data_IF_807216888249
#
_entry.id   IF_807216888249
#
_cell.length_a   1.000
_cell.length_b   1.000
_cell.length_c   1.000
_cell.angle_alpha   90.00
_cell.angle_beta   90.00
_cell.angle_gamma   90.00
#
_symmetry.space_group_name_H-M   'P 1'
#
loop_
_entity.id
_entity.type
_entity.pdbx_description
1 polymer ?
#
# COMPACT_ATOMS: atom_id res chain seq x y z
N UNK A 1 10.26 8.82 -5.66
CA UNK A 1 10.14 9.51 -6.51
C UNK A 1 9.58 10.51 -6.86
N UNK A 2 9.58 11.36 -8.00
CA UNK A 2 9.01 12.66 -8.38
C UNK A 2 7.37 12.74 -8.76
N UNK A 3 6.82 13.46 -7.90
CA UNK A 3 5.04 13.09 -8.09
C UNK A 3 4.87 13.75 -9.44
N UNK A 4 5.39 14.32 -10.09
CA UNK A 4 5.32 14.51 -11.51
C UNK A 4 4.90 13.38 -12.39
N UNK A 5 5.45 12.15 -12.41
CA UNK A 5 4.95 11.49 -12.74
C UNK A 5 3.79 10.54 -12.47
N UNK A 6 2.99 11.19 -11.56
CA UNK A 6 1.42 10.92 -11.44
C UNK A 6 0.54 11.56 -12.26
N UNK A 7 0.96 13.20 -12.65
CA UNK A 7 0.15 14.18 -13.45
C UNK A 7 -0.67 13.46 -14.72
N UNK A 8 -0.02 12.95 -15.45
CA UNK A 8 -0.95 11.85 -16.52
C UNK A 8 -2.30 11.22 -15.86
N UNK A 9 -2.11 10.91 -14.60
CA UNK A 9 -3.48 9.96 -13.62
C UNK A 9 -4.04 10.95 -13.26
N UNK A 10 -4.33 12.54 -13.47
CA UNK A 10 -5.65 13.31 -13.86
C UNK A 10 -6.43 13.44 -14.67
N UNK A 11 -5.71 12.91 -15.90
CA UNK A 11 -6.60 12.84 -17.14
C UNK A 11 -7.52 11.15 -17.33
N UNK A 12 -6.70 10.47 -16.33
CA UNK A 12 -7.40 8.68 -16.55
C UNK A 12 -8.76 8.46 -16.40
N UNK A 13 -9.50 8.21 -17.24
CA UNK A 13 -10.70 7.48 -17.06
C UNK A 13 -11.13 6.87 -15.87
N UNK A 14 -11.86 6.68 -15.34
CA UNK A 14 -11.99 5.58 -14.00
C UNK A 14 -12.02 4.61 -14.61
N UNK A 15 -13.09 3.72 -15.17
CA UNK A 15 -12.53 2.30 -15.72
C UNK A 15 -11.30 2.37 -15.83
N UNK A 16 -10.33 2.87 -16.25
CA UNK A 16 -9.42 2.48 -16.72
C UNK A 16 -8.51 2.68 -15.48
N UNK A 17 -8.24 3.66 -14.99
CA UNK A 17 -7.88 3.77 -13.37
C UNK A 17 -8.29 2.08 -12.66
N UNK A 18 -9.02 1.60 -12.59
CA UNK A 18 -9.30 -0.08 -11.92
C UNK A 18 -8.36 -0.80 -12.76
N UNK A 19 -8.27 -0.99 -14.55
CA UNK A 19 -7.56 -1.96 -14.90
C UNK A 19 -6.07 -1.36 -14.71
N UNK A 20 -5.43 0.05 -14.30
CA UNK A 20 -4.40 -0.03 -14.50
C UNK A 20 -3.83 -0.57 -12.87
N UNK A 21 -4.69 -0.57 -11.75
CA UNK A 21 -4.26 -1.12 -10.45
C UNK A 21 -4.33 -2.64 -10.81
N UNK A 22 -5.41 -3.65 -11.51
CA UNK A 22 -4.95 -4.88 -11.70
C UNK A 22 -3.65 -5.38 -12.61
N UNK A 23 -3.38 -4.53 -13.69
CA UNK A 23 -2.61 -5.06 -14.86
C UNK A 23 -1.45 -4.90 -13.72
N UNK A 24 -0.92 -3.44 -13.33
CA UNK A 24 0.19 -3.64 -12.10
C UNK A 24 0.82 -4.44 -11.56
N UNK A 25 -0.49 -4.82 -11.05
CA UNK A 25 -0.42 -6.32 -9.81
C UNK A 25 0.08 -7.62 -10.67
N UNK A 26 0.14 -7.52 -11.78
CA UNK A 26 0.21 -8.54 -12.56
C UNK A 26 2.20 -8.41 -13.13
N UNK A 27 2.85 -7.04 -13.24
CA UNK A 27 3.74 -7.00 -13.90
C UNK A 27 4.46 -6.67 -12.39
N UNK A 28 4.06 -5.80 -11.93
CA UNK A 28 5.10 -5.54 -10.33
C UNK A 28 4.68 -6.78 -9.39
N UNK A 29 4.03 -7.71 -9.18
CA UNK A 29 3.78 -8.43 -8.47
C UNK A 29 2.51 -8.12 -7.28
N UNK A 30 1.98 -8.60 -7.18
CA UNK A 30 0.89 -8.12 -5.75
C UNK A 30 1.60 -7.44 -4.72
N UNK A 31 1.27 -6.22 -4.60
CA UNK A 31 2.09 -5.19 -4.47
C UNK A 31 2.48 -5.75 -2.72
N UNK A 32 1.86 -6.48 -2.09
CA UNK A 32 1.71 -6.77 -0.21
C UNK A 32 2.04 -8.24 0.21
N UNK A 33 3.06 -8.92 -1.26
CA UNK A 33 3.47 -9.64 -0.21
C UNK A 33 4.37 -10.75 -1.22
N UNK A 34 4.01 -10.34 -2.38
CA UNK A 34 5.22 -10.90 -3.28
C UNK A 34 6.07 -11.18 -3.08
N UNK A 35 6.69 -10.76 -2.30
CA UNK A 35 8.22 -11.09 -2.00
C UNK A 35 8.59 -11.60 -0.35
N UNK A 36 7.29 -12.20 -0.06
CA UNK A 36 7.78 -12.12 1.65
C UNK A 36 8.35 -13.58 1.89
N UNK A 37 7.87 -14.32 0.49
CA UNK A 37 8.84 -16.07 0.48
C UNK A 37 10.04 -16.02 0.38
N UNK A 38 10.25 -14.59 -0.31
CA UNK A 38 12.13 -14.57 -0.38
C UNK A 38 12.39 -13.54 0.97
N UNK A 39 12.11 -13.05 1.37
CA UNK A 39 12.55 -12.58 2.52
C UNK A 39 12.71 -13.46 3.82
N UNK A 40 11.63 -14.82 3.89
CA UNK A 40 11.69 -15.64 4.73
C UNK A 40 12.68 -16.28 4.37
N UNK A 41 12.64 -16.81 3.17
CA UNK A 41 14.51 -17.45 2.70
C UNK A 41 15.59 -17.15 3.17
N UNK A 42 15.58 -15.77 2.55
CA UNK A 42 16.84 -14.83 3.21
C UNK A 42 16.72 -14.58 5.00
N UNK A 43 15.95 -14.58 5.37
CA UNK A 43 16.06 -14.86 6.89
C UNK A 43 16.33 -16.24 7.38
N UNK A 44 16.27 -16.95 6.84
CA UNK A 44 16.97 -18.53 7.33
C UNK A 44 15.71 -18.90 7.72
N UNK A 45 14.09 -18.54 7.49
CA UNK A 45 12.87 -18.84 8.01
C UNK A 45 12.14 -20.55 7.79
N UNK A 46 12.34 -21.24 8.71
CA UNK A 46 11.01 -22.83 8.08
C UNK A 46 10.31 -22.51 7.45
N UNK A 47 9.59 -22.84 6.22
CA UNK A 47 8.84 -22.77 5.01
C UNK A 47 7.64 -22.78 5.67
N UNK A 48 7.41 -23.89 6.35
CA UNK A 48 6.50 -24.39 6.90
C UNK A 48 5.64 -23.82 7.99
N UNK A 49 6.33 -23.92 9.03
CA UNK A 49 5.67 -22.88 10.14
C UNK A 49 5.46 -20.98 9.34
N UNK A 50 6.32 -21.14 9.10
CA UNK A 50 5.92 -19.43 8.58
C UNK A 50 4.95 -19.33 7.30
N UNK A 51 4.58 -20.36 6.49
CA UNK A 51 3.80 -19.99 5.96
C UNK A 51 1.94 -20.03 7.06
N UNK A 52 2.22 -21.30 7.33
CA UNK A 52 1.37 -21.93 8.70
C UNK A 52 1.14 -20.44 9.41
N UNK A 53 1.79 -19.48 9.98
CA UNK A 53 1.55 -18.01 10.94
C UNK A 53 1.41 -17.21 9.77
N UNK A 54 1.88 -17.01 8.29
CA UNK A 54 1.46 -16.44 7.31
C UNK A 54 -0.15 -16.35 6.96
N UNK A 55 -0.34 -17.61 6.77
CA UNK A 55 -2.02 -17.59 6.43
C UNK A 55 -2.63 -17.56 7.72
N UNK A 56 -2.38 -17.87 8.62
CA UNK A 56 -3.10 -17.88 10.12
C UNK A 56 -3.70 -16.82 10.19
N UNK A 57 -2.25 -15.45 9.94
CA UNK A 57 -2.92 -14.26 10.20
C UNK A 57 -3.74 -13.65 8.94
N UNK A 58 -3.66 -13.97 8.20
CA UNK A 58 -4.55 -13.99 6.96
C UNK A 58 -5.95 -13.75 6.99
N UNK A 59 -6.01 -15.41 7.78
CA UNK A 59 -7.67 -15.68 8.01
C UNK A 59 -8.07 -15.09 8.98
N UNK A 60 -7.34 -14.57 10.00
CA UNK A 60 -7.83 -13.66 11.04
C UNK A 60 -7.84 -12.23 10.98
N UNK A 61 -7.56 -11.64 9.77
CA UNK A 61 -8.10 -10.22 8.84
C UNK A 61 -9.21 -10.70 8.14
N UNK A 62 -9.13 -11.86 7.27
CA UNK A 62 -10.78 -11.57 6.37
C UNK A 62 -11.69 -12.63 7.52
N UNK A 63 -11.60 -13.29 8.92
CA UNK A 63 -12.20 -12.79 9.44
C UNK A 63 -12.96 -12.10 9.92
N UNK A 64 -11.99 -11.04 10.53
CA UNK A 64 -12.25 -9.43 11.20
C UNK A 64 -12.93 -8.78 10.24
N UNK A 65 -13.14 -8.91 8.48
CA UNK A 65 -13.61 -8.36 7.54
C UNK A 65 -14.75 -8.30 7.88
N UNK A 66 -15.20 -9.37 7.53
CA UNK A 66 -16.85 -9.93 7.10
C UNK A 66 -17.23 -10.10 8.86
N UNK A 67 -16.94 -10.16 9.67
CA UNK A 67 -17.25 -9.67 11.51
C UNK A 67 -17.74 -8.65 11.37
N UNK A 68 -16.20 -7.41 11.28
CA UNK A 68 -16.54 -6.06 11.74
C UNK A 68 -15.81 -5.05 10.59
N UNK A 69 -16.54 -5.14 10.00
CA UNK A 69 -16.22 -4.33 8.12
C UNK A 69 -15.55 -3.08 8.69
N UNK A 70 -16.51 -2.19 9.45
CA UNK A 70 -15.38 -1.01 9.99
C UNK A 70 -14.66 -0.57 10.72
N UNK A 71 -14.22 -1.99 11.76
CA UNK A 71 -13.07 -2.16 12.56
C UNK A 71 -11.93 -2.65 11.23
N UNK A 72 -12.08 -3.49 10.30
CA UNK A 72 -11.58 -3.80 9.18
C UNK A 72 -10.46 -2.48 8.45
N UNK A 73 -11.81 -1.79 8.33
CA UNK A 73 -11.04 -0.75 7.57
C UNK A 73 -9.95 0.30 8.01
N UNK A 74 -10.37 0.77 9.69
CA UNK A 74 -9.67 1.28 10.68
C UNK A 74 -8.21 0.78 10.77
N UNK A 75 -8.48 -0.50 10.73
CA UNK A 75 -7.33 -1.32 11.18
C UNK A 75 -6.03 -1.34 9.56
N UNK A 76 -6.78 -1.17 8.73
CA UNK A 76 -5.86 -1.10 7.01
C UNK A 76 -5.55 -0.29 6.93
N UNK A 77 -6.45 0.94 7.53
CA UNK A 77 -5.52 2.38 7.37
C UNK A 77 -4.60 2.69 7.85
N UNK A 78 -4.92 2.13 9.51
CA UNK A 78 -3.79 2.27 10.25
C UNK A 78 -2.42 1.66 10.06
N UNK A 79 -2.42 0.31 9.45
CA UNK A 79 -1.18 -0.50 9.23
C UNK A 79 -0.94 -0.10 7.74
N UNK A 80 -1.31 0.93 6.83
CA UNK A 80 -0.97 1.03 5.42
C UNK A 80 -0.15 2.26 5.77
N UNK A 81 -0.55 3.22 6.36
CA UNK A 81 -0.24 4.36 7.39
C UNK A 81 1.52 4.15 7.75
N UNK A 82 1.27 3.45 8.54
CA UNK A 82 2.31 3.06 9.35
C UNK A 82 3.54 2.67 8.63
N UNK A 83 3.60 1.20 7.46
CA UNK A 83 3.60 0.63 6.66
C UNK A 83 4.52 1.76 5.50
N UNK A 84 3.71 2.40 4.90
CA UNK A 84 3.97 3.07 3.80
C UNK A 84 4.74 4.21 3.99
N UNK A 85 4.55 4.85 5.52
CA UNK A 85 5.27 6.47 5.96
C UNK A 85 6.44 5.84 6.10
N UNK A 86 7.09 4.60 6.94
CA UNK A 86 8.04 4.11 7.46
C UNK A 86 9.32 3.52 5.85
N UNK A 87 8.54 2.88 4.74
CA UNK A 87 9.09 2.27 3.56
C UNK A 87 9.61 3.58 3.10
N UNK A 88 9.08 4.85 2.85
CA UNK A 88 9.50 5.80 2.23
C UNK A 88 10.34 6.54 3.04
N UNK A 89 11.08 6.16 3.98
CA UNK A 89 12.31 6.48 4.73
C UNK A 89 12.40 7.92 4.86
N UNK A 90 10.77 8.82 4.99
CA UNK A 90 11.56 10.41 4.79
C UNK A 90 11.21 10.97 5.93
N UNK A 91 10.67 10.28 6.99
CA UNK A 91 10.81 10.69 9.06
C UNK A 91 9.10 11.14 8.79
N UNK A 92 8.64 12.02 9.09
CA UNK A 92 6.97 12.64 9.58
C UNK A 92 6.56 12.79 8.20
N UNK A 93 7.81 13.18 6.67
CA UNK A 93 7.05 13.39 5.37
C UNK A 93 6.72 12.62 4.70
N UNK A 94 7.15 10.98 5.31
CA UNK A 94 7.00 9.90 4.56
C UNK A 94 5.18 9.45 4.88
N UNK A 95 5.48 9.72 6.29
CA UNK A 95 3.61 9.59 6.68
C UNK A 95 3.09 10.52 6.17
N UNK A 96 3.12 11.42 6.17
CA UNK A 96 2.29 12.97 5.00
C UNK A 96 1.95 12.56 3.76
N UNK A 97 2.55 12.06 2.86
CA UNK A 97 2.51 11.24 2.06
C UNK A 97 1.63 10.39 1.51
N UNK A 98 2.20 9.02 2.44
CA UNK A 98 0.88 8.34 3.09
C UNK A 98 -0.48 8.36 3.36
N UNK A 99 -0.18 8.99 3.95
CA UNK A 99 -1.98 10.08 4.33
C UNK A 99 -2.22 10.53 3.32
N UNK A 100 -1.26 11.42 3.15
CA UNK A 100 -2.36 12.29 1.83
C UNK A 100 -3.33 11.17 0.95
N UNK A 101 -2.49 10.03 0.71
CA UNK A 101 -3.19 8.94 -0.41
C UNK A 101 -4.23 8.36 -0.06
N UNK A 102 -4.38 7.97 1.40
CA UNK A 102 -5.46 7.38 2.39
C UNK A 102 -6.49 8.09 2.87
N UNK A 103 -6.17 9.39 3.21
CA UNK A 103 -7.03 10.34 3.66
C UNK A 103 -7.69 11.17 2.65
N UNK A 104 -7.43 11.63 1.79
CA UNK A 104 -7.76 12.56 0.80
C UNK A 104 -9.45 12.15 -0.07
N UNK A 105 -9.38 10.80 0.04
CA UNK A 105 -10.63 9.77 -0.55
C UNK A 105 -11.95 9.81 0.37
N UNK A 106 -11.65 10.04 1.12
CA UNK A 106 -12.61 10.38 2.81
C UNK A 106 -12.71 12.08 2.75
N UNK A 107 -11.91 12.88 2.44
CA UNK A 107 -11.94 14.04 2.42
C UNK A 107 -12.97 14.85 1.24
N UNK A 108 -12.44 14.44 -0.28
CA UNK A 108 -12.36 15.26 -1.36
C UNK A 108 -13.35 14.19 -2.32
N UNK A 109 -13.43 13.29 -2.42
CA UNK A 109 -13.84 11.57 -3.21
C UNK A 109 -14.83 11.00 -2.42
N UNK A 110 -15.53 11.62 -1.20
CA UNK A 110 -16.49 10.58 -0.78
C UNK A 110 -17.77 9.89 -1.45
N UNK A 111 -18.32 10.17 -2.67
CA UNK A 111 -19.10 9.86 -3.63
C UNK A 111 -18.52 8.57 -4.22
N UNK A 112 -17.09 9.04 -4.59
CA UNK A 112 -16.36 7.86 -5.85
C UNK A 112 -15.98 6.50 -5.21
N UNK A 113 -15.44 6.86 -3.78
CA UNK A 113 -15.26 5.44 -3.28
C UNK A 113 -16.44 5.03 -2.51
N UNK A 114 -18.09 5.33 -2.31
CA UNK A 114 -18.94 4.93 -1.32
C UNK A 114 -19.19 3.55 -2.09
N UNK A 115 -19.26 3.08 -2.85
CA UNK A 115 -19.26 1.88 -3.54
C UNK A 115 -18.10 0.47 -2.87
N UNK A 116 -17.37 1.42 -3.43
CA UNK A 116 -15.81 0.49 -2.21
C UNK A 116 -16.28 0.34 -1.38
N UNK A 117 -16.89 1.40 0.43
CA UNK A 117 -17.27 1.25 1.30
C UNK A 117 -17.99 0.48 1.85
N UNK A 118 -19.31 0.50 0.75
CA UNK A 118 -20.21 -0.27 1.21
C UNK A 118 -20.14 -1.68 1.06
N UNK A 119 -18.93 -2.00 -0.15
CA UNK A 119 -18.60 -3.74 -0.25
C UNK A 119 -17.46 -4.25 0.76
N UNK A 120 -16.71 -3.21 0.93
CA UNK A 120 -15.56 -3.74 1.82
C UNK A 120 -15.60 -3.29 3.57
N UNK A 121 -16.21 -1.78 3.44
CA UNK A 121 -16.56 -1.87 5.01
C UNK A 121 -18.21 -1.59 5.49
N UNK A 122 -18.84 -2.20 5.08
CA UNK A 122 -20.16 -2.46 4.96
C UNK A 122 -20.94 -0.71 5.14
N UNK A 123 -20.56 -0.04 4.58
CA UNK A 123 -21.15 1.55 3.95
C UNK A 123 -20.25 2.66 5.17
N UNK A 124 -19.43 2.19 6.07
CA UNK A 124 -18.75 2.87 7.01
C UNK A 124 -17.73 3.96 6.57
N UNK A 125 -17.43 4.69 6.73
CA UNK A 125 -16.30 5.57 5.86
C UNK A 125 -15.47 6.77 7.26
N UNK A 126 -14.90 7.22 6.94
CA UNK A 126 -13.96 8.10 8.13
C UNK A 126 -14.84 9.31 7.94
N UNK A 127 -15.23 9.73 9.00
CA UNK A 127 -15.98 11.35 9.06
C UNK A 127 -14.56 12.09 8.54
N UNK A 128 -15.24 13.11 7.62
CA UNK A 128 -13.85 14.09 6.84
C UNK A 128 -13.59 14.99 8.06
N UNK A 129 -14.10 15.36 9.00
CA UNK A 129 -13.21 15.89 9.79
C UNK A 129 -12.48 15.25 10.70
N UNK A 130 -12.56 13.99 10.72
CA UNK A 130 -11.38 13.13 11.40
C UNK A 130 -10.19 13.11 10.41
N UNK A 131 -10.45 12.44 9.14
CA UNK A 131 -9.34 12.46 8.06
C UNK A 131 -8.62 13.66 7.89
N UNK A 132 -9.46 14.62 8.09
CA UNK A 132 -8.44 16.53 8.20
C UNK A 132 -7.43 16.44 8.78
N UNK A 133 -8.18 16.16 10.69
CA UNK A 133 -7.59 16.42 11.16
C UNK A 133 -6.16 15.49 11.37
N UNK A 134 -6.19 14.05 11.18
CA UNK A 134 -5.20 13.54 11.24
C UNK A 134 -4.23 14.05 9.98
N UNK A 135 -4.96 14.17 8.89
CA UNK A 135 -3.92 14.90 7.46
C UNK A 135 -3.00 16.17 8.17
N UNK A 136 -3.98 16.90 8.94
CA UNK A 136 -3.44 17.91 9.19
C UNK A 136 -2.53 17.76 10.74
N UNK A 137 -2.46 16.88 11.38
CA UNK A 137 -1.54 16.72 12.36
C UNK A 137 0.04 16.18 11.84
N UNK A 138 -0.43 15.34 10.49
CA UNK A 138 0.59 14.39 9.95
C UNK A 138 1.68 16.05 9.01
N UNK A 139 1.11 16.73 8.78
CA UNK A 139 1.53 17.56 8.19
C UNK A 139 2.22 18.65 9.18
N UNK A 140 1.72 18.82 9.95
CA UNK A 140 2.73 19.45 11.08
C UNK A 140 3.46 19.00 11.66
N UNK A 141 3.91 17.59 11.86
CA UNK A 141 4.60 16.59 12.03
C UNK A 141 5.84 17.03 11.03
N UNK A 142 5.73 16.84 9.66
CA UNK A 142 6.15 16.87 8.73
C UNK A 142 7.47 18.42 8.74
N UNK A 143 6.65 19.41 8.70
CA UNK A 143 6.69 20.54 8.74
C UNK A 143 7.59 21.02 10.33
N UNK A 144 7.62 20.36 11.09
CA UNK A 144 8.51 20.69 12.01
C UNK A 144 9.89 19.94 12.07
N UNK A 145 10.26 18.66 10.99
CA UNK A 145 11.41 18.14 10.48
C UNK A 145 12.09 19.44 9.50
N UNK A 146 11.69 20.45 9.26
CA UNK A 146 12.05 21.65 8.13
C UNK A 146 12.37 20.54 6.62
N UNK A 147 11.31 19.92 6.51
CA UNK A 147 11.67 19.13 4.55
C UNK A 147 12.08 20.43 4.08
N UNK A 148 13.14 19.84 3.08
CA UNK A 148 13.81 20.93 2.04
C UNK A 148 12.84 21.57 1.06
N UNK A 149 12.96 22.25 0.40
CA UNK A 149 11.76 22.73 -0.67
C UNK A 149 11.78 21.92 -1.78
N UNK A 150 12.69 21.42 -1.90
CA UNK A 150 11.80 20.26 -3.37
C UNK A 150 10.79 19.16 -2.53
N UNK A 151 11.54 18.71 -1.60
CA UNK A 151 10.51 17.88 -1.05
C UNK A 151 9.21 17.46 -0.45
N UNK A 152 9.67 19.09 -0.12
CA UNK A 152 7.91 19.90 0.21
C UNK A 152 7.33 20.03 -1.01
N UNK A 153 7.68 20.24 -2.09
CA UNK A 153 7.09 20.49 -3.16
C UNK A 153 6.50 19.20 -4.35
N UNK A 154 7.27 18.39 -3.78
CA UNK A 154 6.92 17.22 -4.03
C UNK A 154 5.82 16.62 -3.91
N UNK A 155 5.89 16.26 -2.25
CA UNK A 155 4.74 16.26 -1.72
C UNK A 155 3.16 17.48 -1.47
N UNK A 156 3.34 18.34 -1.68
CA UNK A 156 2.53 19.16 -2.34
C UNK A 156 1.79 18.43 -3.66
N UNK A 157 2.50 18.70 -4.52
CA UNK A 157 1.91 17.82 -5.97
C UNK A 157 1.70 16.93 -5.88
N UNK A 158 1.89 15.71 -5.23
CA UNK A 158 1.40 14.66 -4.73
C UNK A 158 -0.23 14.77 -3.87
N UNK A 159 -0.29 15.99 -3.04
CA UNK A 159 -1.44 16.07 -2.16
C UNK A 159 -2.78 16.87 -3.43
N UNK A 160 -1.83 18.09 -4.61
CA UNK A 160 -2.70 18.40 -5.55
C UNK A 160 -3.13 16.70 -6.67
N UNK A 161 -2.82 16.29 -6.89
CA UNK A 161 -2.57 15.14 -7.75
C UNK A 161 -3.61 14.18 -6.98
N UNK A 162 -3.26 13.80 -5.90
CA UNK A 162 -4.48 13.21 -4.70
C UNK A 162 -5.84 13.83 -5.08
N UNK A 163 -5.93 15.37 -4.77
CA UNK A 163 -7.26 15.69 -4.54
C UNK A 163 -8.29 15.84 -5.75
N UNK A 164 -7.28 15.89 -7.12
CA UNK A 164 -7.87 16.03 -7.92
C UNK A 164 -7.79 14.71 -9.36
N UNK A 165 -7.15 13.86 -9.18
CA UNK A 165 -7.38 12.43 -9.66
C UNK A 165 -8.53 11.62 -8.82
N UNK A 166 -8.66 10.76 -9.89
CA UNK A 166 -9.61 9.95 -9.40
C UNK A 166 -8.90 8.63 -8.04
N UNK A 167 -9.80 8.96 -6.48
CA UNK A 167 -8.90 7.93 -6.12
C UNK A 167 -8.17 6.61 -6.43
N UNK A 168 -8.94 5.82 -7.27
CA UNK A 168 -7.98 4.88 -7.54
C UNK A 168 -7.11 4.89 -8.36
N UNK A 169 -7.03 5.83 -9.30
CA UNK A 169 -5.66 6.40 -9.88
C UNK A 169 -4.75 6.61 -9.11
N UNK A 170 -4.74 7.56 -8.40
CA UNK A 170 -4.12 7.92 -7.16
C UNK A 170 -3.83 6.62 -6.37
N UNK A 171 -4.55 6.07 -5.98
CA UNK A 171 -4.23 4.66 -5.26
C UNK A 171 -2.96 3.95 -5.90
N UNK A 172 -3.65 3.76 -7.11
CA UNK A 172 -2.81 2.51 -7.85
C UNK A 172 -1.48 3.48 -8.26
N UNK A 173 -0.96 4.92 -8.68
CA UNK A 173 0.00 5.47 -8.70
C UNK A 173 0.92 5.54 -7.82
N UNK A 174 0.80 5.95 -6.97
CA UNK A 174 1.41 5.90 -5.84
C UNK A 174 2.00 4.71 -4.88
N UNK A 175 1.07 3.68 -4.76
CA UNK A 175 1.04 2.32 -4.46
C UNK A 175 2.17 1.73 -5.23
N UNK A 176 1.54 1.48 -6.54
CA UNK A 176 2.40 0.51 -7.82
C UNK A 176 3.68 1.42 -7.58
N UNK A 177 3.89 2.48 -7.97
CA UNK A 177 4.75 2.81 -9.00
C UNK A 177 5.94 3.43 -8.23
N UNK A 178 5.29 4.45 -6.22
CA UNK A 178 5.98 4.28 -5.33
C UNK A 178 6.67 3.20 -4.43
N UNK A 179 5.45 2.69 -3.87
CA UNK A 179 5.62 2.15 -2.50
C UNK A 179 6.06 0.43 -2.70
N UNK A 180 5.35 0.28 -3.89
CA UNK A 180 6.12 -1.37 -4.15
C UNK A 180 7.00 -1.60 -4.86
N UNK A 181 7.29 -0.43 -5.62
CA UNK A 181 8.96 -1.04 -6.21
C UNK A 181 9.91 -0.64 -5.19
N UNK A 182 9.46 0.75 -4.50
CA UNK A 182 10.50 0.68 -3.04
C UNK A 182 10.94 -0.48 -2.22
N UNK A 183 9.49 -1.26 -2.11
CA UNK A 183 9.57 -2.20 -1.30
C UNK A 183 10.45 -3.41 -2.05
N UNK A 184 10.15 -3.75 -3.05
CA UNK A 184 11.10 -4.76 -4.01
C UNK A 184 12.57 -4.51 -4.16
N UNK A 185 12.41 -3.47 -4.17
CA UNK A 185 13.94 -2.95 -4.18
C UNK A 185 14.78 -3.15 -2.71
N UNK A 186 14.01 -2.73 -1.58
CA UNK A 186 14.50 -3.19 -0.07
C UNK A 186 15.21 -3.96 -0.03
N UNK A 187 14.12 -4.88 -1.15
CA UNK A 187 14.43 -6.30 -0.35
C UNK A 187 15.46 -6.94 -1.37
N UNK A 188 15.60 -6.15 -2.67
CA UNK A 188 16.46 -6.66 -3.62
C UNK A 188 16.54 -8.17 -4.61
N UNK A 189 15.34 -7.77 -5.12
CA UNK A 189 14.70 -9.26 -5.63
C UNK A 189 15.92 -9.13 -7.36
N UNK A 190 16.30 -10.25 -7.82
CA UNK A 190 16.91 -10.14 -8.76
C UNK A 190 16.96 -11.89 -9.30
N UNK A 191 16.60 -11.30 -10.78
CA UNK A 191 17.35 -13.01 -11.80
C UNK A 191 15.85 -13.91 -11.58
N UNK A 192 16.00 -15.56 -11.33
CA UNK A 192 14.69 -15.73 -11.41
C UNK A 192 14.32 -15.83 -9.92
N UNK A 193 14.30 -14.84 -8.91
CA UNK A 193 13.96 -14.88 -7.73
C UNK A 193 12.63 -13.94 -8.25
N UNK A 194 11.57 -13.37 -9.41
CA UNK A 194 10.77 -13.28 -9.49
C UNK A 194 9.52 -13.95 -9.76
N UNK A 195 10.26 -15.47 -9.97
CA UNK A 195 9.39 -16.37 -10.13
C UNK A 195 8.32 -16.32 -8.80
N UNK A 196 9.40 -16.65 -7.62
CA UNK A 196 8.83 -16.24 -5.90
C UNK A 196 7.64 -15.17 -6.14
N UNK A 197 7.97 -13.98 -6.84
CA UNK A 197 7.31 -12.95 -6.96
C UNK A 197 6.34 -12.94 -7.60
N UNK A 198 6.15 -13.58 -8.95
CA UNK A 198 4.84 -13.76 -9.43
C UNK A 198 4.21 -15.03 -9.08
N UNK A 199 4.48 -16.08 -8.10
CA UNK A 199 4.02 -17.00 -7.74
C UNK A 199 3.19 -16.23 -6.62
N UNK A 200 3.89 -15.77 -5.28
CA UNK A 200 2.90 -15.07 -4.72
C UNK A 200 1.88 -14.10 -5.35
N UNK A 201 2.03 -13.60 -6.09
CA UNK A 201 0.81 -12.57 -6.78
C UNK A 201 -0.26 -13.55 -7.51
N UNK A 202 0.15 -14.49 -7.80
CA UNK A 202 -0.79 -15.27 -8.48
C UNK A 202 -1.57 -15.91 -7.52
N UNK A 203 -1.49 -15.84 -6.42
CA UNK A 203 -1.84 -16.71 -4.94
C UNK A 203 -2.36 -15.79 -4.16
N UNK A 204 -2.12 -14.51 -4.57
CA UNK A 204 -3.08 -13.00 -4.11
C UNK A 204 -3.99 -12.99 -4.88
N UNK A 205 -3.90 -12.66 -6.19
CA UNK A 205 -5.27 -12.91 -7.31
C UNK A 205 -6.14 -14.05 -7.17
N UNK A 206 -5.70 -15.16 -6.97
CA UNK A 206 -6.51 -16.37 -6.42
C UNK A 206 -7.65 -16.00 -5.37
N UNK A 207 -6.65 -15.34 -4.22
CA UNK A 207 -7.39 -15.11 -3.12
C UNK A 207 -8.29 -13.93 -3.62
N UNK A 208 -8.06 -12.90 -3.96
CA UNK A 208 -8.96 -12.11 -4.34
C UNK A 208 -10.01 -12.55 -5.15
N UNK A 209 -9.61 -13.37 -5.93
CA UNK A 209 -11.06 -13.95 -6.78
C UNK A 209 -11.92 -14.81 -5.86
N UNK A 210 -11.41 -15.79 -4.75
CA UNK A 210 -12.05 -16.30 -4.26
C UNK A 210 -13.46 -15.19 -3.30
N UNK A 211 -12.53 -14.06 -3.07
CA UNK A 211 -13.63 -13.13 -2.47
C UNK A 211 -14.35 -12.85 -2.90
N UNK A 212 -14.12 -12.66 -4.50
CA UNK A 212 -15.41 -11.37 -5.04
C UNK A 212 -16.54 -11.77 -5.02
N UNK A 213 -16.91 -13.87 -4.74
CA UNK A 213 -18.73 -13.85 -4.52
C UNK A 213 -19.69 -13.29 -3.55
N UNK A 214 -18.70 -13.09 -2.52
CA UNK A 214 -19.06 -12.17 -1.28
C UNK A 214 -18.95 -11.10 -1.40
N UNK A 215 -18.48 -10.48 -1.61
CA UNK A 215 -17.88 -9.15 -1.65
C UNK A 215 -19.05 -8.13 -3.20
N UNK A 216 -18.90 -9.17 -4.39
CA UNK A 216 -19.62 -8.42 -5.48
C UNK A 216 -18.87 -7.12 -5.95
N UNK A 217 -18.16 -6.54 -5.38
CA UNK A 217 -17.30 -5.60 -6.35
C UNK A 217 -15.59 -5.88 -6.36
N UNK A 218 -14.87 -5.85 -7.25
CA UNK A 218 -13.84 -5.92 -8.03
C UNK A 218 -12.51 -5.51 -7.06
N UNK A 219 -13.36 -4.08 -6.49
CA UNK A 219 -12.07 -3.53 -6.13
C UNK A 219 -11.79 -4.06 -4.57
N UNK A 220 -13.23 -4.29 -3.93
CA UNK A 220 -13.41 -4.59 -2.63
C UNK A 220 -12.66 -6.10 -2.20
N UNK A 221 -12.76 -7.14 -3.72
CA UNK A 221 -12.44 -8.20 -3.36
C UNK A 221 -10.90 -8.18 -3.34
N UNK A 222 -10.02 -7.39 -4.36
CA UNK A 222 -8.78 -6.97 -4.60
C UNK A 222 -8.23 -6.12 -2.34
N UNK A 223 -8.77 -5.35 -2.20
CA UNK A 223 -8.67 -4.56 -1.00
C UNK A 223 -8.85 -5.52 0.28
N UNK A 224 -9.65 -6.33 -0.07
CA UNK A 224 -9.62 -7.45 0.68
C UNK A 224 -9.13 -8.70 0.91
N UNK A 225 -8.21 -9.17 -0.60
CA UNK A 225 -6.99 -9.86 -0.80
C UNK A 225 -5.74 -9.08 0.07
N UNK A 226 -5.60 -7.84 -0.31
CA UNK A 226 -4.45 -7.33 -0.08
C UNK A 226 -4.21 -6.79 1.74
N UNK A 227 -5.59 -6.83 1.92
CA UNK A 227 -6.09 -5.97 3.70
C UNK A 227 -6.16 -7.47 4.41
N UNK A 228 -6.01 -8.27 3.88
CA UNK A 228 -5.45 -9.81 4.66
C UNK A 228 -4.21 -9.94 4.96
N UNK A 229 -3.68 -9.19 3.77
CA UNK A 229 -1.96 -10.13 3.32
C UNK A 229 -1.42 -8.82 4.30
N UNK A 230 -2.39 -8.06 4.60
CA UNK A 230 -1.14 -6.36 5.30
C UNK A 230 -0.22 -7.27 6.27
N UNK A 231 -1.21 -7.52 7.21
CA UNK A 231 -0.63 -8.04 8.43
C UNK A 231 0.86 -8.72 8.28
N UNK A 232 0.54 -10.24 7.77
CA UNK A 232 1.50 -10.88 7.55
C UNK A 232 3.12 -10.30 7.05
N UNK A 233 2.55 -9.48 5.69
CA UNK A 233 3.76 -8.86 5.54
C UNK A 233 4.52 -7.77 6.34
N UNK A 234 3.68 -7.03 6.96
CA UNK A 234 4.34 -5.86 7.69
C UNK A 234 5.19 -6.57 8.56
N UNK A 235 4.75 -7.34 9.37
CA UNK A 235 5.03 -8.19 10.51
C UNK A 235 6.74 -9.22 9.59
N UNK A 236 6.81 -9.37 8.33
CA UNK A 236 7.81 -9.84 7.22
C UNK A 236 8.68 -9.34 6.72
N UNK A 237 8.10 -7.72 6.85
CA UNK A 237 9.10 -6.49 6.17
C UNK A 237 10.00 -5.93 7.38
N UNK A 238 9.36 -6.04 8.43
CA UNK A 238 9.37 -4.96 9.61
C UNK A 238 10.51 -6.12 10.41
N UNK A 239 10.57 -7.60 10.35
CA UNK A 239 11.71 -8.92 11.12
C UNK A 239 13.00 -8.17 9.81
N UNK A 240 12.71 -7.85 8.50
CA UNK A 240 13.93 -7.39 7.25
C UNK A 240 14.23 -6.58 7.67
N UNK A 241 13.48 -5.08 7.96
CA UNK A 241 14.23 -4.07 8.31
C UNK A 241 14.59 -3.67 9.42
N UNK A 242 14.28 -4.81 10.36
CA UNK A 242 15.28 -4.69 11.56
C UNK A 242 16.85 -5.03 11.62
N UNK A 243 17.15 -5.98 10.46
CA UNK A 243 18.48 -6.44 10.30
C UNK A 243 19.31 -5.07 10.44
N UNK A 244 20.59 -5.11 10.83
CA UNK A 244 21.44 -4.15 10.73
C UNK A 244 22.14 -3.56 9.13
N UNK A 245 22.08 -2.86 8.50
CA UNK A 245 22.28 -2.92 7.32
C UNK A 245 24.00 -2.65 6.72
N UNK A 246 24.16 -3.94 6.02
CA UNK A 246 25.86 -3.88 5.79
C UNK A 246 26.37 -2.29 4.91
N UNK A 247 27.76 -2.13 6.00
CA UNK A 247 27.61 -0.55 5.68
C UNK A 247 27.57 -0.27 3.96
N UNK A 248 27.12 0.42 3.20
CA UNK A 248 26.65 0.44 1.93
C UNK A 248 27.87 0.67 1.04
N UNK A 249 27.90 -0.36 0.55
CA UNK A 249 29.05 -0.84 -0.43
C UNK A 249 28.04 -0.49 -1.73
N UNK A 250 27.29 0.17 -1.98
CA UNK A 250 26.81 0.90 -3.44
C UNK A 250 27.51 1.67 -3.83
N UNK A 251 28.06 1.89 -5.26
CA UNK A 251 28.45 2.89 -5.84
C UNK A 251 27.46 3.73 -5.75
N UNK A 252 27.93 5.14 -5.09
CA UNK A 252 27.05 6.68 -5.33
C UNK A 252 27.20 6.07 -6.51
N UNK A 253 26.02 7.42 -7.32
CA UNK A 253 26.04 7.63 -9.17
C UNK A 253 27.83 8.42 -9.20
N UNK A 254 28.92 7.89 -9.57
CA UNK A 254 29.91 8.41 -9.64
C UNK A 254 29.52 9.52 -10.72
N UNK A 255 29.90 10.74 -10.46
CA UNK A 255 30.12 12.14 -11.11
C UNK A 255 29.69 12.27 -12.73
#
# INVERSE_FOLDING_TARGET
MPSLYLLPLLFLPEAWALGLLLLSALFLGMPHGAADLLVARRLGLPLLPFLALYLGLAGLLLALLFLKPPLALLLFLAMALFHWGRVEGKGALGYLRAGTVLLFPFLFHQEAILPFLQAFAGGFGLPPWVAGSLWALLLLLALRERPGPKALGDTLLLGLVAALAHPYATLAGYFLLQHSLDSLRLVGVRGREWLLVYAGTLGGLLLALLLYPRLLDPLAAYMGAIFALTLPHLLTMELWLGRPRPPARWPGPGR
#
